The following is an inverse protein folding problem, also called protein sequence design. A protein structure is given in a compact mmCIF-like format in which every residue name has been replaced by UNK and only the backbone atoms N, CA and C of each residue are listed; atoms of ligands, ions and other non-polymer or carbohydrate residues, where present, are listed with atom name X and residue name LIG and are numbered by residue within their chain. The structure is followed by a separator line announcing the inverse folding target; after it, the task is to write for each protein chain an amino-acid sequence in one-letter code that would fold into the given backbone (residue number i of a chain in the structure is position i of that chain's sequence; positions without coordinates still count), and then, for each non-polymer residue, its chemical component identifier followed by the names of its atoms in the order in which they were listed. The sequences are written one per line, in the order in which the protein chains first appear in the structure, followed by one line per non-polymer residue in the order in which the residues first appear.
data_IF_042042427940
#
_entry.id   IF_042042427940
#
_cell.length_a   1.000
_cell.length_b   1.000
_cell.length_c   1.000
_cell.angle_alpha   90.00
_cell.angle_beta   90.00
_cell.angle_gamma   90.00
#
_symmetry.space_group_name_H-M   'P 1'
#
loop_
_entity.id
_entity.type
_entity.pdbx_description
1 polymer ?
#
# COMPACT_ATOMS: atom_id res chain seq x y z
N UNK A 1 18.70 -67.04 -23.13
CA UNK A 1 18.49 -67.08 -21.43
C UNK A 1 20.03 -66.08 -21.15
N UNK A 2 19.69 -65.10 -20.93
CA UNK A 2 20.43 -63.71 -20.67
C UNK A 2 20.56 -63.32 -19.48
N UNK A 3 21.42 -63.73 -18.63
CA UNK A 3 21.84 -63.17 -17.16
C UNK A 3 21.75 -61.50 -17.32
N UNK A 4 21.21 -60.65 -16.72
CA UNK A 4 21.56 -59.24 -16.22
C UNK A 4 21.80 -59.32 -14.93
N UNK A 5 23.47 -59.27 -14.78
CA UNK A 5 24.16 -58.44 -13.46
C UNK A 5 23.41 -56.84 -13.19
N UNK A 6 23.44 -56.76 -11.94
CA UNK A 6 22.95 -55.71 -11.52
C UNK A 6 24.40 -54.74 -10.88
N UNK A 7 24.58 -53.43 -11.68
CA UNK A 7 25.30 -52.82 -11.51
C UNK A 7 25.44 -51.49 -10.24
N UNK A 8 26.38 -51.64 -9.06
CA UNK A 8 26.19 -51.50 -8.22
C UNK A 8 26.34 -50.07 -7.72
N UNK A 9 25.86 -49.04 -7.04
CA UNK A 9 25.50 -47.85 -6.60
C UNK A 9 26.79 -47.11 -6.46
N UNK A 10 27.27 -46.34 -7.55
CA UNK A 10 28.34 -44.89 -7.28
C UNK A 10 27.82 -44.00 -6.93
N UNK A 11 28.06 -43.75 -5.28
CA UNK A 11 27.91 -42.63 -4.52
C UNK A 11 29.21 -41.13 -4.98
N UNK A 12 28.63 -40.85 -5.88
CA UNK A 12 29.07 -39.42 -5.91
C UNK A 12 28.77 -38.42 -4.94
N UNK A 13 30.26 -38.66 -3.87
CA UNK A 13 30.18 -37.29 -3.02
C UNK A 13 30.65 -35.98 -3.29
N UNK A 14 29.35 -35.24 -3.42
CA UNK A 14 29.82 -33.63 -3.87
C UNK A 14 30.88 -32.78 -2.72
N UNK A 15 32.18 -32.64 -3.36
CA UNK A 15 32.37 -32.00 -2.35
C UNK A 15 31.84 -30.38 -1.77
N UNK A 16 31.71 -30.01 -0.87
CA UNK A 16 31.27 -29.11 0.00
C UNK A 16 31.83 -27.63 -0.99
N UNK A 17 31.39 -26.79 -1.44
CA UNK A 17 31.57 -25.50 -2.26
C UNK A 17 32.70 -24.44 -1.28
N UNK A 18 33.85 -23.84 -1.64
CA UNK A 18 34.32 -22.85 -0.78
C UNK A 18 33.37 -21.29 -0.72
N UNK A 19 33.33 -21.06 0.39
CA UNK A 19 32.64 -19.67 0.54
C UNK A 19 33.30 -18.71 -0.78
N UNK A 20 32.61 -18.12 -1.42
CA UNK A 20 33.49 -16.57 -1.95
C UNK A 20 33.45 -15.60 -1.11
N UNK A 21 34.77 -15.11 -0.85
CA UNK A 21 35.52 -14.02 -0.09
C UNK A 21 34.51 -13.02 -1.43
N UNK A 22 33.88 -12.05 -0.11
CA UNK A 22 33.39 -10.46 -0.73
C UNK A 22 34.52 -9.87 -0.53
N UNK A 23 34.75 -8.68 -1.53
CA UNK A 23 35.51 -7.55 -1.74
C UNK A 23 35.72 -6.79 -0.71
N UNK A 24 36.39 -5.78 0.34
CA UNK A 24 35.99 -5.00 1.30
C UNK A 24 36.05 -4.05 0.72
N UNK A 25 35.46 -3.80 -0.32
CA UNK A 25 35.04 -2.15 -1.00
C UNK A 25 33.76 -1.39 -0.90
N UNK A 26 32.90 -1.39 -0.13
CA UNK A 26 32.08 -1.04 -0.06
C UNK A 26 31.40 -0.31 1.14
N UNK A 27 32.58 -0.14 2.21
CA UNK A 27 32.45 0.53 3.29
C UNK A 27 32.42 2.27 3.86
N UNK A 28 32.37 2.73 2.50
CA UNK A 28 32.26 4.35 2.67
C UNK A 28 31.38 5.58 1.56
N UNK A 29 30.25 5.01 1.68
CA UNK A 29 29.40 5.53 1.41
C UNK A 29 28.14 6.35 2.23
N UNK A 30 27.76 6.01 3.23
CA UNK A 30 26.81 5.88 4.21
C UNK A 30 27.55 6.93 5.70
N UNK A 31 27.54 8.44 5.53
CA UNK A 31 28.10 8.52 7.34
C UNK A 31 27.19 9.76 7.30
N UNK A 32 25.73 9.63 7.77
CA UNK A 32 25.18 11.05 8.12
C UNK A 32 25.38 11.58 9.38
N UNK A 33 26.14 12.60 9.04
CA UNK A 33 25.99 13.39 10.08
C UNK A 33 25.03 14.50 11.07
N UNK A 34 25.02 13.11 12.30
CA UNK A 34 24.02 14.16 13.37
C UNK A 34 24.56 15.09 13.79
N UNK A 35 24.45 16.22 13.99
CA UNK A 35 24.55 17.57 14.65
C UNK A 35 23.21 17.58 15.46
N UNK A 36 23.27 17.27 16.53
CA UNK A 36 22.84 17.96 17.67
C UNK A 36 23.02 19.17 18.11
N UNK A 37 21.80 20.37 17.39
CA UNK A 37 21.32 21.19 17.76
C UNK A 37 20.86 21.23 19.21
N UNK A 38 21.59 21.98 20.30
CA UNK A 38 20.95 22.44 21.37
C UNK A 38 19.53 23.52 21.31
N UNK A 39 18.67 22.90 21.66
CA UNK A 39 17.37 23.64 21.71
C UNK A 39 17.32 23.90 23.32
N UNK A 40 17.51 24.72 24.30
CA UNK A 40 16.98 25.24 25.32
C UNK A 40 15.84 25.72 25.65
N UNK A 41 14.64 24.88 26.12
CA UNK A 41 13.58 25.59 26.68
C UNK A 41 13.29 26.95 27.36
N UNK A 42 12.97 27.90 26.26
CA UNK A 42 12.01 29.16 26.88
C UNK A 42 11.01 29.10 28.12
N UNK A 43 11.38 29.45 29.11
CA UNK A 43 10.46 29.25 30.12
C UNK A 43 9.56 30.50 30.01
N UNK A 44 9.34 31.66 29.20
CA UNK A 44 8.60 32.84 29.17
C UNK A 44 6.86 32.71 28.98
N UNK A 45 6.60 31.74 29.12
CA UNK A 45 5.14 31.81 28.28
C UNK A 45 4.08 31.55 28.85
N UNK A 46 4.06 31.08 30.29
CA UNK A 46 2.78 30.53 31.24
C UNK A 46 1.85 31.40 31.64
N UNK A 47 1.88 32.40 31.82
CA UNK A 47 1.51 33.62 32.77
C UNK A 47 0.37 34.26 32.20
N UNK A 48 0.48 34.65 30.99
CA UNK A 48 -0.19 35.49 29.80
C UNK A 48 -1.92 34.76 29.82
N UNK A 49 -1.77 33.24 29.91
CA UNK A 49 -2.81 32.48 29.01
C UNK A 49 -4.04 32.37 30.15
N UNK A 50 -3.80 32.75 31.10
CA UNK A 50 -4.77 32.15 32.71
C UNK A 50 -5.52 33.59 32.50
N UNK A 51 -5.11 35.13 32.76
CA UNK A 51 -6.29 35.86 32.69
C UNK A 51 -6.96 36.28 31.59
N UNK A 52 -6.97 35.68 30.39
CA UNK A 52 -7.97 36.21 29.26
C UNK A 52 -8.96 35.03 29.44
N UNK A 53 -8.88 33.99 30.31
CA UNK A 53 -10.65 32.57 30.49
C UNK A 53 -11.09 33.21 31.16
N UNK A 54 -10.79 34.20 32.22
CA UNK A 54 -11.36 34.60 33.51
C UNK A 54 -12.15 35.71 33.02
N UNK A 55 -12.44 36.07 32.22
CA UNK A 55 -13.03 37.57 31.41
C UNK A 55 -14.17 37.16 30.52
N UNK A 56 -13.83 35.79 29.94
CA UNK A 56 -14.93 35.18 28.81
C UNK A 56 -15.97 34.62 30.11
N UNK A 57 -15.97 34.24 30.82
CA UNK A 57 -16.76 33.28 31.64
C UNK A 57 -17.81 34.51 32.27
N UNK A 58 -17.23 35.46 32.98
CA UNK A 58 -17.65 36.75 33.50
C UNK A 58 -19.09 37.37 32.16
N UNK A 59 -18.51 37.59 31.38
CA UNK A 59 -19.90 37.90 30.15
C UNK A 59 -21.09 37.22 29.64
N UNK A 60 -20.89 35.79 30.02
CA UNK A 60 -21.86 34.60 29.61
C UNK A 60 -23.67 34.45 30.21
N UNK A 61 -23.42 35.12 32.10
CA UNK A 61 -24.31 35.05 32.54
C UNK A 61 -25.44 36.35 32.74
N UNK A 62 -25.32 37.36 31.96
CA UNK A 62 -25.94 38.40 31.48
C UNK A 62 -27.25 38.61 30.89
N UNK A 63 -27.44 37.51 29.74
CA UNK A 63 -28.23 37.57 28.36
C UNK A 63 -29.55 36.54 28.63
N UNK A 64 -29.70 36.31 29.40
CA UNK A 64 -30.97 35.07 29.78
C UNK A 64 -32.34 35.86 30.19
N UNK A 65 -33.04 36.65 29.69
CA UNK A 65 -34.19 36.71 30.00
C UNK A 65 -35.15 37.32 28.44
N UNK A 66 -35.62 36.36 28.16
CA UNK A 66 -37.31 37.23 27.41
C UNK A 66 -37.55 36.74 26.10
N UNK A 67 -38.57 35.89 25.51
CA UNK A 67 -39.06 35.28 24.16
C UNK A 67 -39.52 34.58 23.79
N UNK A 68 -40.91 34.22 24.59
CA UNK A 68 -41.21 33.08 23.87
C UNK A 68 -41.66 32.66 21.97
N UNK A 69 -42.18 31.36 22.35
CA UNK A 69 -42.71 31.04 21.14
C UNK A 69 -42.31 30.54 19.70
N UNK A 70 -41.99 29.11 19.18
CA UNK A 70 -42.42 28.71 17.60
C UNK A 70 -41.78 27.34 18.14
N UNK A 71 -42.99 26.44 17.75
CA UNK A 71 -42.80 24.96 17.43
C UNK A 71 -43.06 24.68 15.59
N UNK A 72 -41.54 25.42 14.99
CA UNK A 72 -41.35 25.31 13.33
C UNK A 72 -40.17 24.22 13.06
N UNK A 73 -40.85 22.52 13.14
CA UNK A 73 -39.88 21.74 13.03
C UNK A 73 -39.17 21.77 11.92
N UNK A 74 -38.14 22.79 11.86
CA UNK A 74 -37.35 23.14 10.57
C UNK A 74 -36.16 22.99 10.85
N UNK A 75 -34.81 22.04 10.44
CA UNK A 75 -34.05 21.75 10.85
C UNK A 75 -33.31 20.27 10.68
N UNK A 76 -33.52 19.11 9.43
CA UNK A 76 -32.66 18.52 9.04
C UNK A 76 -31.66 19.01 8.47
N UNK A 77 -30.67 19.40 8.85
CA UNK A 77 -29.02 19.34 7.39
C UNK A 77 -28.83 19.16 6.29
N UNK A 78 -29.40 20.00 5.81
CA UNK A 78 -28.81 20.07 4.47
C UNK A 78 -27.63 19.01 4.34
N UNK A 79 -28.13 18.34 3.78
CA UNK A 79 -27.44 17.11 2.35
C UNK A 79 -26.96 17.86 1.40
N UNK A 80 -25.57 18.26 1.89
CA UNK A 80 -24.21 18.75 1.01
C UNK A 80 -24.12 17.90 0.62
N UNK A 81 -25.36 17.25 -0.75
CA UNK A 81 -24.59 16.16 -1.39
C UNK A 81 -23.73 17.01 -2.48
N UNK A 82 -22.60 16.99 -2.46
CA UNK A 82 -21.38 17.60 -3.77
C UNK A 82 -22.22 16.71 -5.14
N UNK A 83 -22.44 17.31 -6.14
CA UNK A 83 -22.90 16.97 -7.33
C UNK A 83 -22.33 15.80 -8.01
N UNK A 84 -22.08 15.00 -7.86
CA UNK A 84 -22.28 13.63 -8.49
C UNK A 84 -21.01 13.61 -9.78
N UNK A 85 -21.11 14.71 -10.46
CA UNK A 85 -20.46 15.17 -11.74
C UNK A 85 -19.75 15.60 -11.45
N UNK A 86 -18.57 16.45 -10.32
CA UNK A 86 -17.46 16.73 -10.19
C UNK A 86 -16.65 15.58 -9.70
N UNK A 87 -16.75 14.73 -9.11
CA UNK A 87 -16.04 13.47 -8.70
C UNK A 87 -15.78 12.28 -10.00
N UNK A 88 -16.53 12.46 -10.58
CA UNK A 88 -16.84 11.97 -12.47
C UNK A 88 -15.47 12.41 -13.13
N UNK A 89 -15.15 13.61 -13.01
CA UNK A 89 -14.31 14.35 -13.72
C UNK A 89 -13.00 14.16 -13.12
N UNK A 90 -12.76 13.88 -12.06
CA UNK A 90 -11.24 13.73 -11.67
C UNK A 90 -10.98 12.53 -11.34
N UNK A 91 -12.18 11.31 -12.02
CA UNK A 91 -11.58 10.36 -11.72
C UNK A 91 -10.90 9.74 -13.01
N UNK A 92 -11.55 10.46 -14.04
CA UNK A 92 -11.22 10.01 -15.92
C UNK A 92 -10.11 10.78 -15.83
N UNK A 93 -9.86 12.17 -15.11
CA UNK A 93 -8.73 12.24 -15.22
C UNK A 93 -7.55 12.07 -14.77
N UNK A 94 -7.56 11.13 -13.46
CA UNK A 94 -6.46 10.59 -12.66
C UNK A 94 -6.61 9.39 -13.25
N UNK A 95 -7.73 8.74 -14.07
CA UNK A 95 -7.54 7.58 -14.65
C UNK A 95 -6.39 7.72 -15.71
N UNK A 96 -6.80 8.69 -16.65
CA UNK A 96 -5.75 8.55 -18.31
C UNK A 96 -4.66 9.30 -17.44
N UNK A 97 -4.11 10.33 -16.13
CA UNK A 97 -2.95 10.18 -15.88
C UNK A 97 -2.45 9.04 -15.47
N UNK A 98 -3.31 8.34 -14.58
CA UNK A 98 -2.56 6.70 -13.95
C UNK A 98 -2.24 5.87 -15.11
N UNK A 99 -3.11 5.56 -15.79
CA UNK A 99 -2.84 4.06 -16.97
C UNK A 99 -1.27 4.34 -17.22
N UNK A 100 -0.57 5.66 -17.67
CA UNK A 100 0.85 5.62 -18.09
C UNK A 100 1.82 4.99 -17.08
N UNK A 101 1.73 5.57 -16.05
CA UNK A 101 2.60 5.15 -14.87
C UNK A 101 2.59 3.53 -14.65
N UNK A 102 1.07 3.27 -14.29
CA UNK A 102 0.36 2.03 -13.62
C UNK A 102 1.11 0.64 -15.20
N UNK A 103 1.16 1.36 -16.66
CA UNK A 103 1.52 0.48 -17.55
C UNK A 103 3.25 0.44 -17.25
N UNK A 104 3.81 1.39 -17.60
CA UNK A 104 5.27 1.64 -17.28
C UNK A 104 5.50 0.65 -16.14
N UNK A 105 5.20 0.79 -14.99
CA UNK A 105 5.13 -0.13 -13.66
C UNK A 105 5.43 -1.55 -14.29
N UNK A 106 4.03 -1.91 -14.73
CA UNK A 106 3.85 -3.25 -15.01
C UNK A 106 5.18 -4.29 -15.99
N UNK A 107 5.57 -2.92 -16.93
CA UNK A 107 6.23 -3.37 -18.01
C UNK A 107 7.79 -3.94 -17.06
N UNK A 108 8.15 -2.87 -16.20
CA UNK A 108 9.17 -2.93 -15.48
C UNK A 108 9.47 -4.08 -14.79
N UNK A 109 8.19 -4.95 -14.63
CA UNK A 109 8.25 -6.10 -13.51
C UNK A 109 8.18 -7.54 -14.99
N UNK A 110 8.53 -7.39 -16.28
CA UNK A 110 8.84 -8.48 -17.06
C UNK A 110 10.14 -8.80 -16.90
N UNK A 111 9.87 -10.13 -17.26
CA UNK A 111 10.93 -11.08 -16.42
C UNK A 111 11.59 -11.98 -17.93
N UNK A 112 12.62 -11.90 -18.40
CA UNK A 112 13.00 -12.93 -19.34
C UNK A 112 12.94 -14.17 -18.61
N UNK A 113 13.34 -15.25 -19.25
CA UNK A 113 13.54 -17.33 -18.29
C UNK A 113 12.06 -17.32 -17.87
N UNK A 114 10.95 -16.86 -18.44
CA UNK A 114 9.49 -17.10 -17.87
C UNK A 114 8.54 -17.50 -18.80
N UNK A 115 7.65 -18.51 -18.97
CA UNK A 115 6.68 -18.63 -20.19
C UNK A 115 6.07 -17.63 -20.40
N UNK A 116 5.84 -17.14 -21.76
CA UNK A 116 5.01 -15.60 -21.86
C UNK A 116 3.98 -15.61 -21.50
N UNK A 117 2.70 -16.48 -20.99
CA UNK A 117 1.98 -16.59 -20.85
C UNK A 117 1.76 -16.45 -19.48
N UNK A 118 2.93 -17.12 -18.56
CA UNK A 118 3.10 -16.46 -17.19
C UNK A 118 3.07 -14.77 -17.33
N UNK A 119 4.34 -14.40 -18.19
CA UNK A 119 4.61 -13.19 -18.12
C UNK A 119 3.10 -11.81 -18.08
N UNK A 120 2.15 -12.68 -19.35
CA UNK A 120 1.22 -12.05 -19.21
C UNK A 120 0.35 -11.60 -18.70
N UNK A 121 0.05 -12.82 -17.70
CA UNK A 121 -0.31 -12.95 -16.88
C UNK A 121 -0.29 -11.87 -14.97
N UNK A 122 1.03 -12.32 -15.31
CA UNK A 122 1.95 -11.35 -14.05
C UNK A 122 1.65 -9.68 -14.77
N UNK A 123 2.10 -9.68 -15.78
CA UNK A 123 1.96 -8.13 -16.31
C UNK A 123 0.33 -7.65 -15.93
N UNK A 124 -0.87 -8.50 -16.58
CA UNK A 124 -2.05 -8.00 -16.04
C UNK A 124 -2.50 -8.01 -14.48
N UNK A 125 -1.84 -8.80 -13.55
CA UNK A 125 -1.85 -8.96 -12.14
C UNK A 125 -1.41 -7.81 -11.06
N UNK A 126 -0.19 -7.35 -12.01
CA UNK A 126 0.54 -5.87 -11.09
C UNK A 126 -0.09 -4.72 -11.87
N UNK A 127 -1.10 -4.95 -13.47
CA UNK A 127 -1.57 -3.49 -13.56
C UNK A 127 -2.94 -3.77 -12.75
N UNK A 128 -3.30 -4.66 -12.45
CA UNK A 128 -4.76 -4.19 -11.65
C UNK A 128 -3.93 -4.03 -10.29
N UNK A 129 -3.32 -4.11 -9.65
CA UNK A 129 -2.68 -3.89 -8.35
C UNK A 129 -2.35 -2.24 -8.78
N UNK A 130 -2.11 -1.85 -9.96
CA UNK A 130 -1.12 -0.35 -9.54
C UNK A 130 -2.49 0.84 -10.17
N UNK A 131 -3.37 0.04 -10.51
CA UNK A 131 -4.27 0.97 -10.92
C UNK A 131 -5.51 0.92 -9.48
N UNK A 132 -5.64 0.10 -9.03
CA UNK A 132 -6.27 0.28 -7.48
C UNK A 132 -5.38 0.55 -6.52
N UNK A 133 -3.82 0.93 -6.40
CA UNK A 133 -3.53 1.91 -5.73
C UNK A 133 -3.92 3.68 -5.93
N UNK A 134 -3.67 3.27 -7.73
CA UNK A 134 -4.24 4.79 -8.35
C UNK A 134 -5.39 5.75 -7.65
N UNK A 135 -6.73 4.52 -7.83
CA UNK A 135 -7.84 4.92 -7.25
C UNK A 135 -7.88 5.03 -5.77
N UNK A 136 -6.96 4.25 -5.08
CA UNK A 136 -6.85 4.06 -3.52
C UNK A 136 -6.52 5.86 -3.36
N UNK A 137 -5.06 6.67 -4.08
CA UNK A 137 -4.95 7.84 -3.99
C UNK A 137 -6.16 8.40 -4.24
N UNK A 138 -6.50 8.45 -5.46
CA UNK A 138 -7.43 9.47 -5.83
C UNK A 138 -8.78 9.13 -5.03
N UNK A 139 -9.04 8.15 -4.50
CA UNK A 139 -10.27 8.47 -3.16
C UNK A 139 -9.92 8.98 -1.94
N UNK A 140 -9.10 8.75 -2.10
CA UNK A 140 -8.00 9.34 -0.36
C UNK A 140 -7.31 10.58 -0.05
N UNK A 141 -6.60 10.73 -1.17
CA UNK A 141 -5.84 12.12 -1.59
C UNK A 141 -4.77 11.93 -0.41
N UNK A 142 -4.35 10.43 -0.45
CA UNK A 142 -2.98 10.30 0.74
C UNK A 142 -2.43 9.15 -0.08
N UNK A 143 -1.06 10.04 -0.59
CA UNK A 143 -0.04 9.43 -0.85
C UNK A 143 0.19 7.93 0.31
N UNK A 144 0.45 8.35 1.43
CA UNK A 144 0.55 7.59 2.46
C UNK A 144 -0.47 6.32 2.38
N UNK A 145 -1.73 6.48 2.32
CA UNK A 145 -2.20 5.23 2.49
C UNK A 145 -1.94 4.28 0.76
N UNK A 146 -1.41 4.90 -0.39
CA UNK A 146 -1.19 3.85 -1.59
C UNK A 146 -0.19 3.21 -1.07
N UNK A 147 1.01 4.28 -0.74
CA UNK A 147 2.35 3.40 -0.15
C UNK A 147 1.97 2.24 0.73
N UNK A 148 1.98 2.79 1.91
CA UNK A 148 1.40 1.89 2.67
C UNK A 148 0.47 0.29 2.41
N UNK A 149 -0.40 0.53 1.64
CA UNK A 149 -1.28 -0.40 0.98
C UNK A 149 -0.09 -1.45 0.03
N UNK A 150 0.92 -0.75 -1.37
CA UNK A 150 1.80 -0.93 -1.80
C UNK A 150 2.65 -1.99 -0.58
N UNK A 151 3.34 -1.63 0.01
CA UNK A 151 4.00 -1.58 0.84
C UNK A 151 3.66 -2.95 1.51
N UNK A 152 2.34 -3.45 2.28
CA UNK A 152 1.56 -4.10 2.78
C UNK A 152 1.82 -5.67 1.78
N UNK A 153 1.58 -5.02 0.35
CA UNK A 153 1.45 -6.49 -0.22
C UNK A 153 2.91 -6.77 -0.76
N UNK A 154 3.32 -5.95 -0.51
CA UNK A 154 4.57 -6.24 -0.55
C UNK A 154 5.58 -7.75 0.75
N UNK A 155 5.16 -6.86 1.25
CA UNK A 155 5.17 -7.62 2.80
C UNK A 155 5.00 -9.21 2.58
N UNK A 156 3.14 -9.16 2.71
CA UNK A 156 2.63 -10.36 2.66
C UNK A 156 3.48 -11.16 1.52
N UNK A 157 3.46 -10.48 0.41
CA UNK A 157 4.25 -11.48 -0.72
C UNK A 157 5.26 -12.39 -0.35
N UNK A 158 6.36 -11.30 0.28
CA UNK A 158 7.46 -12.26 0.96
C UNK A 158 7.40 -13.18 2.00
N UNK A 159 6.65 -12.59 3.16
CA UNK A 159 6.34 -13.78 4.45
C UNK A 159 5.40 -14.39 4.05
N UNK A 160 4.64 -15.00 2.68
CA UNK A 160 3.97 -15.91 2.59
C UNK A 160 4.54 -16.97 1.85
N UNK A 161 4.54 -17.03 0.62
CA UNK A 161 5.25 -17.36 -0.50
C UNK A 161 6.58 -17.25 -1.21
N UNK A 162 7.82 -17.26 -1.26
CA UNK A 162 8.89 -17.15 -2.22
C UNK A 162 8.55 -17.97 -3.26
N UNK A 163 9.32 -17.78 -4.43
CA UNK A 163 9.34 -18.47 -5.16
C UNK A 163 11.02 -18.23 -5.46
N UNK A 164 11.59 -17.53 -5.04
CA UNK A 164 13.26 -17.26 -5.07
C UNK A 164 13.88 -17.86 -3.93
N UNK A 165 15.00 -18.13 -3.96
CA UNK A 165 16.17 -18.92 -2.87
C UNK A 165 16.37 -17.31 -1.90
N UNK A 166 16.77 -16.34 -2.22
CA UNK A 166 16.51 -15.02 -1.35
C UNK A 166 16.02 -14.72 -0.22
N UNK A 167 14.65 -14.97 -0.76
CA UNK A 167 13.35 -14.66 0.08
C UNK A 167 12.92 -15.94 0.88
N UNK A 168 13.72 -16.99 0.42
CA UNK A 168 13.05 -18.52 1.51
C UNK A 168 12.70 -18.75 2.99
N UNK A 169 13.81 -18.10 3.55
CA UNK A 169 13.81 -18.07 4.81
C UNK A 169 12.88 -17.22 5.37
N UNK A 170 12.46 -16.14 4.76
CA UNK A 170 11.21 -15.25 5.52
C UNK A 170 9.60 -15.83 5.19
N UNK A 171 10.03 -16.80 4.02
CA UNK A 171 8.68 -17.25 3.53
C UNK A 171 7.68 -18.48 4.50
N UNK A 172 7.06 -18.39 4.67
CA UNK A 172 6.07 -19.49 5.31
C UNK A 172 5.81 -20.59 4.06
N UNK A 173 5.66 -20.49 2.80
CA UNK A 173 5.73 -20.96 1.91
C UNK A 173 6.73 -21.10 1.13
N UNK A 174 7.37 -22.55 0.47
CA UNK A 174 8.03 -22.24 -0.49
C UNK A 174 7.91 -22.87 -1.83
N UNK A 175 7.23 -22.06 -3.18
CA UNK A 175 7.34 -22.28 -4.02
C UNK A 175 7.88 -22.70 -5.18
N UNK A 176 7.72 -23.70 -5.63
CA UNK A 176 8.76 -24.06 -7.25
C UNK A 176 9.55 -22.59 -8.05
N UNK A 177 10.32 -22.84 -8.38
CA UNK A 177 10.85 -21.11 -9.06
C UNK A 177 10.28 -21.34 -10.33
N UNK A 178 9.83 -19.83 -10.84
CA UNK A 178 9.23 -19.36 -11.57
C UNK A 178 9.38 -19.96 -13.32
N UNK A 179 10.57 -20.07 -12.80
CA UNK A 179 11.07 -20.72 -14.48
C UNK A 179 11.07 -22.18 -14.65
N UNK A 180 10.79 -22.68 -13.68
CA UNK A 180 10.40 -24.10 -13.52
C UNK A 180 8.76 -24.26 -13.82
N UNK A 181 8.05 -23.52 -14.04
CA UNK A 181 6.47 -23.23 -13.65
C UNK A 181 6.26 -23.23 -15.67
N UNK A 182 6.26 -24.81 -16.05
CA UNK A 182 5.77 -24.70 -17.49
C UNK A 182 4.06 -24.51 -17.08
N UNK A 183 3.90 -22.98 -17.45
CA UNK A 183 2.45 -22.48 -17.72
C UNK A 183 1.88 -22.53 -18.24
N UNK A 184 0.90 -23.71 -19.05
CA UNK A 184 0.32 -23.41 -19.79
C UNK A 184 -0.93 -22.36 -19.40
N UNK A 185 -1.66 -21.98 -20.26
CA UNK A 185 -2.79 -20.84 -20.37
C UNK A 185 -3.39 -21.20 -18.90
N UNK A 186 -4.28 -22.41 -18.58
CA UNK A 186 -5.12 -22.40 -17.66
C UNK A 186 -4.10 -22.12 -16.19
N UNK A 187 -2.68 -22.66 -16.27
CA UNK A 187 -2.10 -21.54 -15.02
C UNK A 187 -1.58 -20.40 -14.65
N UNK A 188 -1.69 -19.74 -15.84
CA UNK A 188 -1.57 -18.38 -16.19
C UNK A 188 -2.93 -17.81 -15.66
N UNK A 189 -4.18 -18.33 -16.27
CA UNK A 189 -5.23 -17.25 -15.74
C UNK A 189 -5.43 -17.65 -14.79
N UNK A 190 -5.58 -18.66 -13.90
CA UNK A 190 -5.51 -19.01 -12.34
C UNK A 190 -4.58 -18.25 -11.34
N UNK A 191 -3.39 -17.94 -12.35
CA UNK A 191 -2.53 -16.95 -11.65
C UNK A 191 -3.45 -15.70 -11.39
N UNK A 192 -3.70 -14.80 -12.96
CA UNK A 192 -4.47 -13.87 -12.94
C UNK A 192 -5.61 -13.43 -12.11
N UNK A 193 -6.16 -14.70 -12.17
CA UNK A 193 -8.02 -14.59 -11.26
C UNK A 193 -7.28 -14.10 -9.93
N UNK A 194 -6.16 -15.19 -9.69
CA UNK A 194 -5.88 -15.09 -8.22
C UNK A 194 -5.24 -14.30 -7.66
N UNK A 195 -4.53 -13.13 -8.15
CA UNK A 195 -4.05 -11.47 -8.17
C UNK A 195 -4.92 -11.03 -8.13
N UNK A 196 -5.77 -10.46 -9.36
CA UNK A 196 -7.01 -9.75 -9.31
C UNK A 196 -8.04 -10.00 -8.22
N UNK A 197 -8.17 -10.83 -7.71
CA UNK A 197 -9.17 -11.18 -6.70
C UNK A 197 -8.98 -10.86 -5.78
N UNK A 198 -7.38 -11.27 -5.07
CA UNK A 198 -6.38 -10.34 -4.00
C UNK A 198 -6.66 -9.26 -3.52
N UNK A 199 -6.35 -8.50 -4.64
CA UNK A 199 -6.20 -7.27 -5.49
C UNK A 199 -7.73 -6.67 -5.35
N UNK A 200 -9.02 -7.04 -5.48
CA UNK A 200 -9.85 -6.91 -5.05
C UNK A 200 -10.64 -7.00 -4.30
N UNK A 201 -10.35 -7.83 -3.20
CA UNK A 201 -10.73 -7.95 -1.80
C UNK A 201 -10.13 -6.78 -1.21
N UNK A 202 -8.49 -6.74 -1.50
CA UNK A 202 -7.54 -5.74 -0.33
C UNK A 202 -7.78 -4.47 -0.76
N UNK A 203 -8.46 -4.10 -2.02
CA UNK A 203 -9.07 -2.67 -2.20
C UNK A 203 -10.57 -2.48 -1.40
N UNK A 204 -11.78 -4.01 -1.57
CA UNK A 204 -12.63 -3.47 -1.14
C UNK A 204 -12.88 -3.59 0.40
N UNK A 205 -11.35 -3.86 1.28
CA UNK A 205 -11.36 -4.00 2.55
C UNK A 205 -10.89 -2.55 3.12
N UNK A 206 -10.22 -2.24 2.15
CA UNK A 206 -10.08 -0.41 2.27
C UNK A 206 -10.93 0.33 1.91
N UNK A 207 -11.88 0.10 1.10
CA UNK A 207 -12.85 1.17 0.82
C UNK A 207 -14.20 0.74 1.46
N UNK A 208 -14.55 0.02 1.73
CA UNK A 208 -15.50 -0.30 2.37
C UNK A 208 -16.19 0.06 3.17
N UNK A 209 -17.42 0.89 3.54
CA UNK A 209 -17.54 2.01 4.46
C UNK A 209 -17.85 0.68 6.06
N UNK A 210 -18.15 -0.16 5.80
CA UNK A 210 -18.03 -1.62 6.95
C UNK A 210 -16.87 -2.39 7.05
N UNK A 211 -15.99 -1.66 6.55
CA UNK A 211 -14.63 -2.54 6.81
C UNK A 211 -13.93 -1.80 7.99
N UNK A 212 -13.37 -2.65 8.75
CA UNK A 212 -12.46 -2.02 9.92
C UNK A 212 -11.67 -1.50 9.73
N UNK A 213 -10.65 -1.69 8.59
CA UNK A 213 -9.76 -1.84 7.61
C UNK A 213 -9.82 -0.50 6.31
N UNK A 214 -11.60 0.55 6.60
CA UNK A 214 -12.15 1.46 5.87
C UNK A 214 -10.85 2.72 6.10
N UNK A 215 -10.48 3.29 5.06
CA UNK A 215 -9.56 3.99 5.04
C UNK A 215 -10.24 5.42 4.71
N UNK A 216 -10.29 6.71 5.57
CA UNK A 216 -11.18 7.87 5.04
C UNK A 216 -10.15 9.07 4.43
N UNK A 217 -11.03 10.08 3.72
CA UNK A 217 -10.46 10.91 3.02
C UNK A 217 -9.44 12.03 3.40
N UNK A 218 -8.47 12.17 3.58
CA UNK A 218 -7.64 12.79 4.41
C UNK A 218 -8.46 13.82 4.14
N UNK A 219 -9.19 15.06 4.72
CA UNK A 219 -9.00 16.27 4.45
C UNK A 219 -8.36 17.62 5.47
N UNK A 220 -7.83 18.42 4.42
CA UNK A 220 -6.84 19.28 5.35
C UNK A 220 -7.44 20.15 6.19
N UNK A 221 -6.58 20.84 6.95
CA UNK A 221 -6.74 21.63 8.41
C UNK A 221 -7.95 22.71 8.09
N UNK A 222 -8.33 23.00 7.07
CA UNK A 222 -9.47 23.96 6.64
C UNK A 222 -10.78 23.14 6.21
N UNK A 223 -11.08 21.49 6.89
CA UNK A 223 -12.23 20.84 6.39
C UNK A 223 -12.29 20.74 4.61
N UNK A 224 -11.46 21.75 4.13
CA UNK A 224 -11.35 20.85 2.65
C UNK A 224 -10.64 20.43 2.32
N UNK A 225 -11.37 19.00 1.10
CA UNK A 225 -10.68 18.01 0.46
C UNK A 225 -9.60 18.67 -0.09
N UNK A 226 -8.39 18.71 0.12
CA UNK A 226 -7.32 18.82 -0.89
C UNK A 226 -7.42 18.24 -2.35
N UNK A 227 -8.42 18.60 -3.23
CA UNK A 227 -8.59 18.33 -4.32
C UNK A 227 -7.27 19.31 -5.63
#
# INVERSE_FOLDING_TARGET
MVTQTPDQHRVVRRRPARPRRFPQGFRRLFHPAFHPANHQPDHGGRRRRQSDRRRRLAGRRAGARSGAADPDFGGRGVLSRLPAAESRGALWLAADLGLLPALAFSLLHWRGGISMQMNLAMFGGILAFALALTALMARTGSLAASMGAHFGNNLMAILFVSHDDLFAQAALFNGMPLHLIDAGWASAAGQLAATAGMVAIGFLALMHPRSPLALDAVRGHNGRVLT
#
